data_IF_333592012041
#
_entry.id   IF_333592012041
#
_cell.length_a   1.000
_cell.length_b   1.000
_cell.length_c   1.000
_cell.angle_alpha   90.00
_cell.angle_beta   90.00
_cell.angle_gamma   90.00
#
_symmetry.space_group_name_H-M   'P 1'
#
loop_
_entity.id
_entity.type
_entity.pdbx_description
1 polymer ?
#
# COMPACT_ATOMS: atom_id res chain seq x y z
N UNK A 1 -4.54 29.21 3.98
CA UNK A 1 -4.61 28.20 2.95
C UNK A 1 -4.17 27.41 5.04
N UNK A 2 -5.74 26.33 5.22
CA UNK A 2 -5.39 25.69 6.26
C UNK A 2 -4.95 24.19 6.35
N UNK A 3 -3.98 24.15 7.26
CA UNK A 3 -3.36 22.69 7.68
C UNK A 3 -4.24 21.50 8.40
N UNK A 4 -3.97 20.61 8.33
CA UNK A 4 -4.81 19.45 8.94
C UNK A 4 -4.26 18.49 9.14
N UNK A 5 -4.37 17.74 10.54
CA UNK A 5 -3.41 16.40 10.73
C UNK A 5 -4.33 15.57 10.08
N UNK A 6 -3.78 14.51 9.52
CA UNK A 6 -4.31 13.33 9.29
C UNK A 6 -4.06 12.24 10.19
N UNK A 7 -3.25 12.33 10.67
CA UNK A 7 -2.85 11.01 11.77
C UNK A 7 -1.64 11.83 12.44
N UNK A 8 -1.69 11.34 14.12
CA UNK A 8 -0.47 11.44 14.30
C UNK A 8 0.67 9.64 14.15
N UNK A 9 1.61 9.76 13.43
CA UNK A 9 2.70 8.65 13.18
C UNK A 9 3.70 8.99 13.57
N UNK A 10 4.47 7.99 13.77
CA UNK A 10 5.94 7.69 14.25
C UNK A 10 7.25 7.71 13.37
N UNK A 11 6.90 7.08 12.08
CA UNK A 11 7.77 6.94 11.34
C UNK A 11 8.33 7.36 9.66
N UNK A 12 8.59 7.52 8.76
CA UNK A 12 9.18 8.35 7.78
C UNK A 12 8.31 7.94 6.97
N UNK A 13 8.63 9.10 5.64
CA UNK A 13 8.12 9.47 4.22
C UNK A 13 7.56 7.96 3.48
N UNK A 14 6.37 8.29 2.72
CA UNK A 14 5.93 6.97 1.71
C UNK A 14 6.61 7.25 0.61
N UNK A 15 6.93 6.62 -0.17
CA UNK A 15 7.88 6.39 -1.22
C UNK A 15 7.28 6.62 -3.04
N UNK A 16 5.46 6.83 -2.72
CA UNK A 16 4.57 6.76 -3.76
C UNK A 16 3.56 7.67 -3.24
N UNK A 17 2.27 7.44 -4.45
CA UNK A 17 1.12 8.40 -4.41
C UNK A 17 1.01 8.16 -2.44
N UNK A 18 0.20 8.68 -1.47
CA UNK A 18 -0.03 8.25 -0.53
C UNK A 18 -1.90 8.80 -0.56
N UNK A 19 -2.27 9.95 -0.96
CA UNK A 19 -3.20 10.63 -0.94
C UNK A 19 -3.84 10.47 -2.14
N UNK A 20 -5.60 9.96 -2.08
CA UNK A 20 -6.35 9.94 -3.26
C UNK A 20 -7.77 10.40 -3.18
N UNK A 21 -8.56 10.75 -4.18
CA UNK A 21 -9.70 11.49 -3.61
C UNK A 21 -10.86 10.64 -4.71
N UNK A 22 -11.95 10.42 -3.99
CA UNK A 22 -12.82 9.49 -4.95
C UNK A 22 -13.72 10.25 -5.67
N UNK A 23 -14.70 10.08 -6.46
CA UNK A 23 -15.83 10.79 -7.30
C UNK A 23 -16.67 11.31 -6.81
N UNK A 24 -16.82 11.07 -5.36
CA UNK A 24 -17.72 11.92 -4.43
C UNK A 24 -17.11 12.97 -3.84
N UNK A 25 -15.58 13.05 -3.79
CA UNK A 25 -14.67 14.21 -3.04
C UNK A 25 -14.46 13.64 -1.60
N UNK A 26 -14.46 12.35 -1.31
CA UNK A 26 -13.95 11.33 -0.03
C UNK A 26 -12.35 11.78 -0.34
N UNK A 27 -11.80 12.11 0.46
CA UNK A 27 -10.39 11.83 0.75
C UNK A 27 -9.90 10.23 1.24
N UNK A 28 -9.02 9.95 0.77
CA UNK A 28 -8.08 8.32 1.46
C UNK A 28 -6.77 9.12 1.16
N UNK A 29 -6.31 8.73 2.48
CA UNK A 29 -4.88 8.38 3.05
C UNK A 29 -4.01 7.46 3.63
N UNK A 30 -3.02 6.91 2.75
CA UNK A 30 -2.62 5.57 3.74
C UNK A 30 -1.07 6.55 4.50
N UNK A 31 -0.57 5.75 5.55
CA UNK A 31 0.62 6.02 6.27
C UNK A 31 1.36 4.65 6.83
N UNK A 32 2.03 4.92 7.53
CA UNK A 32 2.47 3.82 8.53
C UNK A 32 2.19 3.79 9.80
N UNK A 33 2.09 3.31 10.78
CA UNK A 33 1.36 3.30 12.02
C UNK A 33 1.90 2.26 13.52
N UNK A 34 2.76 2.67 14.30
CA UNK A 34 3.00 1.74 15.24
C UNK A 34 1.78 1.01 15.65
N UNK A 35 1.35 0.05 15.76
CA UNK A 35 0.73 -0.88 16.39
C UNK A 35 1.14 -2.42 16.70
N UNK A 36 0.79 -2.58 17.89
CA UNK A 36 1.30 -4.11 18.39
C UNK A 36 2.58 -4.22 18.24
N UNK A 37 3.68 -3.08 18.69
CA UNK A 37 5.27 -3.34 18.68
C UNK A 37 5.54 -3.23 17.00
N UNK A 38 4.91 -3.29 16.06
CA UNK A 38 5.47 -3.60 14.63
C UNK A 38 4.79 -2.16 13.94
N UNK A 39 5.44 -1.91 13.20
CA UNK A 39 4.96 -0.99 11.92
C UNK A 39 3.90 -1.86 10.66
N UNK A 40 2.79 -0.81 10.57
CA UNK A 40 1.65 -1.65 10.16
C UNK A 40 0.93 -0.28 9.43
N UNK A 41 0.53 -0.90 8.34
CA UNK A 41 -0.28 -0.34 7.03
C UNK A 41 -1.77 0.54 7.76
N UNK A 42 -2.09 1.38 7.63
CA UNK A 42 -2.96 2.31 8.12
C UNK A 42 -4.28 3.14 6.63
N UNK A 43 -4.59 3.19 6.56
CA UNK A 43 -5.81 3.77 5.69
C UNK A 43 -6.86 5.34 6.54
N UNK A 44 -6.94 6.04 6.48
CA UNK A 44 -7.88 7.16 6.69
C UNK A 44 -8.59 7.71 5.49
N UNK A 45 -9.67 8.01 5.74
CA UNK A 45 -10.41 9.00 5.19
C UNK A 45 -11.00 10.17 6.06
N UNK A 46 -11.37 11.01 5.14
CA UNK A 46 -12.58 12.39 5.67
C UNK A 46 -13.48 12.67 4.26
N UNK A 47 -14.01 12.87 4.74
CA UNK A 47 -15.77 13.68 4.11
C UNK A 47 -15.99 15.16 3.98
N UNK A 48 -15.02 15.73 5.27
CA UNK A 48 -15.16 17.19 5.31
C UNK A 48 -13.56 18.21 4.80
N UNK A 49 -13.24 17.83 3.40
CA UNK A 49 -12.03 18.32 3.14
C UNK A 49 -10.83 18.23 3.59
N UNK A 50 -10.72 17.31 4.58
CA UNK A 50 -9.67 16.69 5.26
C UNK A 50 -9.70 17.77 7.12
N UNK A 51 -10.51 18.24 8.27
CA UNK A 51 -11.02 18.41 8.30
C UNK A 51 -10.80 17.59 9.88
N UNK A 52 -11.79 16.53 9.54
CA UNK A 52 -11.46 15.01 10.04
C UNK A 52 -11.53 13.80 9.24
N UNK A 53 -10.60 12.75 10.28
CA UNK A 53 -10.16 11.69 9.57
C UNK A 53 -10.79 10.24 10.28
N UNK A 54 -10.98 9.73 9.92
CA UNK A 54 -11.43 8.10 10.14
C UNK A 54 -10.50 7.14 9.98
N UNK A 55 -9.84 6.45 10.63
CA UNK A 55 -9.03 5.69 10.52
C UNK A 55 -9.40 4.02 10.54
N UNK A 56 -8.67 3.54 9.28
CA UNK A 56 -9.03 1.64 9.60
C UNK A 56 -7.69 1.17 9.07
N UNK A 57 -7.15 0.10 9.86
CA UNK A 57 -6.30 -0.92 9.69
C UNK A 57 -5.90 -1.53 8.52
N UNK A 58 -5.80 -1.99 7.96
CA UNK A 58 -5.16 -2.31 6.35
C UNK A 58 -4.43 -3.77 6.74
N UNK A 59 -3.46 -3.94 7.44
CA UNK A 59 -2.60 -4.75 7.94
C UNK A 59 -2.36 -5.05 9.74
N UNK A 60 -2.55 -6.29 10.31
CA UNK A 60 -2.25 -6.88 11.45
C UNK A 60 -0.89 -7.78 11.18
N UNK A 61 -0.06 -7.23 10.95
CA UNK A 61 1.10 -8.28 10.63
C UNK A 61 2.18 -8.67 12.22
N UNK A 62 2.43 -9.89 12.06
CA UNK A 62 3.69 -10.57 13.12
C UNK A 62 5.43 -9.44 12.50
N UNK A 63 4.90 -8.85 11.62
CA UNK A 63 6.44 -7.81 11.24
C UNK A 63 5.88 -6.32 10.74
N UNK A 64 6.79 -5.68 10.81
CA UNK A 64 7.23 -4.50 9.97
C UNK A 64 6.75 -4.28 8.62
N UNK A 65 5.54 -3.79 8.25
CA UNK A 65 4.99 -3.04 6.97
C UNK A 65 5.34 -1.65 6.64
N UNK A 66 5.75 -1.73 5.56
CA UNK A 66 6.33 -0.40 4.71
C UNK A 66 6.01 -0.06 3.23
N UNK A 67 5.92 1.31 3.13
CA UNK A 67 6.09 2.18 1.62
C UNK A 67 4.41 1.72 1.20
N UNK A 68 3.71 2.23 1.67
CA UNK A 68 2.05 2.14 1.63
C UNK A 68 1.92 2.98 -0.07
N UNK A 69 1.48 3.04 -0.80
CA UNK A 69 0.81 3.32 -1.96
C UNK A 69 -0.98 3.45 -2.25
N UNK A 70 -1.19 4.10 -2.69
CA UNK A 70 -2.81 4.13 -3.01
C UNK A 70 -3.24 4.63 -5.11
N UNK A 71 -4.04 3.55 -4.94
CA UNK A 71 -4.88 3.99 -6.20
C UNK A 71 -6.91 4.35 -6.15
N UNK A 72 -7.22 4.65 -7.02
CA UNK A 72 -8.57 4.55 -6.43
C UNK A 72 -9.39 4.13 -8.15
N UNK A 73 -10.04 2.99 -8.05
CA UNK A 73 -11.29 2.87 -9.50
C UNK A 73 -12.25 3.51 -9.38
N UNK A 74 -12.67 3.10 -10.81
CA UNK A 74 -14.23 4.04 -11.24
C UNK A 74 -15.47 3.89 -10.49
N UNK A 75 -15.34 3.00 -9.54
CA UNK A 75 -16.13 2.70 -8.44
C UNK A 75 -15.87 2.78 -7.41
N UNK A 76 -14.65 3.61 -6.55
CA UNK A 76 -14.81 4.34 -5.71
C UNK A 76 -14.25 3.75 -4.89
N UNK A 77 -13.85 2.41 -4.93
CA UNK A 77 -12.82 1.56 -4.24
C UNK A 77 -11.66 1.69 -4.08
N UNK A 78 -11.27 1.46 -2.74
CA UNK A 78 -9.26 1.87 -2.39
C UNK A 78 -8.79 1.20 -2.90
N UNK A 79 -7.60 0.61 -3.45
CA UNK A 79 -6.52 -0.03 -3.64
C UNK A 79 -5.21 0.17 -2.85
N UNK A 80 -4.36 -0.63 -2.34
CA UNK A 80 -3.27 -0.46 -1.48
C UNK A 80 -2.61 -1.39 -1.92
N UNK A 81 -1.06 -1.08 -1.82
CA UNK A 81 0.06 -1.83 -2.11
C UNK A 81 0.86 -1.35 -1.15
N UNK A 82 2.02 -2.24 -0.51
CA UNK A 82 3.10 -1.89 -0.11
C UNK A 82 3.96 -3.41 0.32
N UNK A 83 4.99 -2.91 0.85
CA UNK A 83 6.33 -3.98 1.47
C UNK A 83 6.52 -4.62 2.45
N UNK A 84 6.75 -5.82 2.99
CA UNK A 84 6.55 -6.02 4.82
C UNK A 84 7.10 -7.71 4.43
N UNK A 85 6.89 -8.36 5.29
CA UNK A 85 7.95 -9.57 5.74
C UNK A 85 6.61 -10.60 6.74
N UNK A 86 6.31 -11.72 6.57
CA UNK A 86 5.91 -12.49 7.69
C UNK A 86 4.52 -12.98 7.54
N UNK A 87 4.36 -12.66 5.22
CA UNK A 87 3.45 -13.28 4.58
C UNK A 87 3.75 -14.08 3.76
N UNK A 88 2.98 -15.03 3.04
CA UNK A 88 2.94 -16.20 1.59
C UNK A 88 3.74 -17.16 2.54
N UNK A 89 4.71 -17.39 1.39
CA UNK A 89 5.73 -18.72 1.52
C UNK A 89 7.28 -18.25 1.93
N UNK A 90 7.43 -16.84 1.60
CA UNK A 90 8.99 -16.70 2.03
C UNK A 90 9.07 -15.49 2.76
N UNK A 91 8.26 -16.08 3.97
CA UNK A 91 7.97 -15.03 5.37
C UNK A 91 9.41 -14.36 5.82
N UNK A 92 10.20 -14.65 5.54
CA UNK A 92 11.68 -14.02 6.03
C UNK A 92 12.11 -12.55 4.78
N UNK A 93 11.64 -12.58 4.02
CA UNK A 93 11.88 -11.70 2.83
C UNK A 93 10.79 -10.96 2.99
N UNK A 94 11.19 -9.53 2.63
CA UNK A 94 10.05 -8.75 2.46
C UNK A 94 9.68 -8.54 0.61
N UNK A 95 8.17 -8.95 0.77
CA UNK A 95 7.49 -9.15 -0.62
C UNK A 95 6.20 -8.27 -0.63
N UNK A 96 5.96 -7.35 -1.87
CA UNK A 96 4.97 -6.82 -2.43
C UNK A 96 3.32 -7.69 -2.13
N UNK A 97 2.82 -6.95 -1.33
CA UNK A 97 1.12 -7.17 -0.85
C UNK A 97 0.55 -6.04 -1.58
N UNK A 98 -0.92 -7.02 -1.85
CA UNK A 98 -1.86 -6.13 -2.17
C UNK A 98 -3.31 -5.97 -1.48
N UNK A 99 -4.12 -4.94 -0.92
CA UNK A 99 -5.60 -5.40 -0.30
C UNK A 99 -6.23 -4.38 -0.88
N UNK A 100 -7.66 -4.67 -1.46
CA UNK A 100 -8.61 -3.41 -2.40
C UNK A 100 -9.56 -3.30 -0.92
N UNK A 101 -10.38 -2.23 -0.92
CA UNK A 101 -11.23 -1.91 0.11
C UNK A 101 -12.98 -1.63 -0.77
N UNK A 102 -13.73 -2.39 -0.95
CA UNK A 102 -14.94 -2.05 -1.43
C UNK A 102 -15.97 -1.57 -0.37
N UNK A 103 -16.64 -1.62 -0.11
CA UNK A 103 -17.33 -1.39 1.70
C UNK A 103 -16.15 -1.83 3.03
N UNK A 104 -15.69 -2.90 2.46
CA UNK A 104 -14.25 -3.12 3.71
C UNK A 104 -13.28 -3.98 3.17
N UNK A 105 -12.10 -4.32 3.82
CA UNK A 105 -10.97 -4.09 3.45
C UNK A 105 -11.58 -6.14 3.14
N UNK A 106 -11.32 -6.24 1.57
CA UNK A 106 -10.85 -7.29 1.61
C UNK A 106 -9.87 -8.29 1.87
N UNK A 107 -9.71 -9.81 1.55
CA UNK A 107 -8.36 -10.93 1.59
C UNK A 107 -7.02 -9.93 1.14
N UNK A 108 -6.34 -10.00 2.22
CA UNK A 108 -4.46 -9.73 1.38
C UNK A 108 -4.55 -10.63 0.40
N UNK A 109 -3.39 -9.66 -0.81
CA UNK A 109 -2.90 -10.89 -1.49
C UNK A 109 -1.44 -10.56 -2.26
N UNK A 110 -0.70 -11.48 -2.46
CA UNK A 110 0.53 -11.49 -3.04
C UNK A 110 0.17 -10.50 -4.65
N UNK A 111 1.46 -9.87 -4.51
CA UNK A 111 1.81 -9.44 -5.91
C UNK A 111 3.23 -9.91 -5.51
N UNK A 112 3.97 -10.37 -5.11
CA UNK A 112 5.62 -11.03 -5.39
C UNK A 112 4.76 -12.07 -4.00
N UNK A 113 5.72 -13.41 -4.31
CA UNK A 113 6.26 -14.19 -3.11
C UNK A 113 7.09 -14.89 -3.69
N UNK A 114 8.59 -13.81 -3.33
CA UNK A 114 9.76 -14.06 -4.06
C UNK A 114 10.78 -14.72 -2.43
N UNK A 115 11.56 -15.63 -3.08
CA UNK A 115 12.78 -16.05 -1.73
C UNK A 115 13.90 -15.01 -2.38
N UNK A 116 13.26 -13.54 -2.41
CA UNK A 116 14.50 -12.60 -2.28
C UNK A 116 13.88 -11.55 -2.17
N UNK A 117 14.20 -9.96 -1.41
CA UNK A 117 13.35 -8.73 -0.87
C UNK A 117 12.78 -7.88 -2.09
N UNK A 118 11.83 -7.61 -2.20
CA UNK A 118 11.18 -6.77 -3.13
C UNK A 118 10.07 -5.00 -2.15
N UNK A 119 10.42 -4.24 -3.05
CA UNK A 119 10.25 -3.02 -2.39
C UNK A 119 9.65 -1.65 -3.27
N UNK A 120 9.56 -1.02 -2.45
CA UNK A 120 9.07 0.21 -3.00
C UNK A 120 8.17 -0.15 -4.36
N UNK A 121 6.76 -0.23 -3.77
CA UNK A 121 5.61 -0.33 -4.92
C UNK A 121 5.10 1.13 -5.43
N UNK A 122 4.40 0.96 -6.77
CA UNK A 122 3.94 2.01 -7.16
C UNK A 122 2.46 1.34 -7.80
N UNK A 123 1.37 1.74 -7.29
CA UNK A 123 0.37 1.50 -8.11
C UNK A 123 -0.51 2.24 -8.93
N UNK A 124 -0.94 2.29 -10.14
CA UNK A 124 -1.60 3.24 -10.93
C UNK A 124 -3.04 2.05 -11.68
N UNK A 125 -3.86 2.73 -11.63
CA UNK A 125 -5.17 2.25 -12.12
C UNK A 125 -5.57 2.34 -13.60
N UNK A 126 -5.71 2.11 -14.47
CA UNK A 126 -6.24 2.17 -16.74
C UNK A 126 -7.42 2.70 -16.41
N UNK A 127 -8.07 3.41 -17.46
CA UNK A 127 -9.36 3.49 -17.62
C UNK A 127 -10.52 2.06 -17.81
N UNK A 128 -9.81 1.41 -17.74
CA UNK A 128 -10.63 -0.48 -17.60
C UNK A 128 -10.54 -0.81 -16.44
N UNK A 129 -10.21 -0.29 -15.54
CA UNK A 129 -9.99 -0.65 -14.21
C UNK A 129 -9.00 -1.63 -13.82
N UNK A 130 -8.18 -2.05 -14.46
CA UNK A 130 -6.74 -2.77 -14.66
C UNK A 130 -6.09 -1.91 -13.49
N UNK A 131 -5.22 -3.25 -12.75
CA UNK A 131 -4.46 -2.66 -11.60
C UNK A 131 -3.18 -3.06 -11.94
N UNK A 132 -2.05 -1.90 -12.37
CA UNK A 132 -0.93 -2.04 -12.67
C UNK A 132 -0.11 -1.97 -11.45
N UNK A 133 0.60 -2.43 -11.17
CA UNK A 133 1.53 -2.00 -9.74
C UNK A 133 3.63 -2.61 -10.75
N UNK A 134 4.10 -1.54 -9.90
CA UNK A 134 5.57 -1.28 -10.44
C UNK A 134 6.39 -1.57 -8.98
N UNK A 135 7.46 -2.25 -9.33
CA UNK A 135 8.54 -2.34 -7.71
C UNK A 135 10.14 -2.49 -8.31
N UNK A 136 10.93 -2.76 -7.46
CA UNK A 136 11.97 -3.27 -7.34
C UNK A 136 12.15 -4.72 -6.47
N UNK A 137 13.25 -5.23 -7.01
CA UNK A 137 13.80 -6.41 -6.33
C UNK A 137 14.80 -7.51 -6.54
N UNK A 138 15.39 -7.92 -6.27
CA UNK A 138 16.29 -9.14 -6.64
C UNK A 138 15.38 -10.32 -6.82
N UNK A 139 15.96 -11.37 -8.05
CA UNK A 139 15.88 -12.46 -8.37
C UNK A 139 15.39 -12.79 -9.44
N UNK A 140 14.96 -11.43 -9.64
CA UNK A 140 14.62 -11.38 -11.19
C UNK A 140 15.15 -11.49 -12.89
N UNK A 141 14.75 -11.77 -13.44
CA UNK A 141 15.90 -11.72 -15.46
C UNK A 141 16.81 -12.40 -15.27
N UNK A 142 17.71 -12.50 -15.96
CA UNK A 142 18.83 -12.56 -16.05
C UNK A 142 20.16 -12.49 -15.51
N UNK A 143 20.01 -11.10 -14.30
CA UNK A 143 20.69 -10.10 -13.81
C UNK A 143 20.47 -10.44 -12.04
N UNK A 144 20.09 -11.76 -11.47
CA UNK A 144 19.49 -11.86 -10.52
C UNK A 144 20.22 -11.34 -8.76
N UNK A 145 21.53 -11.29 -9.12
CA UNK A 145 22.11 -10.41 -8.30
C UNK A 145 21.87 -9.39 -7.39
N UNK A 146 21.44 -8.36 -8.86
CA UNK A 146 20.80 -6.80 -8.46
C UNK A 146 19.24 -6.42 -9.10
N UNK A 147 19.02 -5.02 -8.01
CA UNK A 147 18.16 -5.05 -8.35
C UNK A 147 16.99 -4.58 -9.41
N UNK A 148 16.01 -5.55 -10.49
CA UNK A 148 15.67 -5.46 -11.37
C UNK A 148 14.28 -4.38 -11.00
N UNK A 149 13.64 -3.65 -12.35
CA UNK A 149 12.10 -3.00 -11.99
C UNK A 149 11.62 -4.21 -12.39
N UNK A 150 10.70 -4.71 -12.08
CA UNK A 150 9.73 -5.22 -12.36
C UNK A 150 7.98 -4.34 -12.44
N UNK A 151 7.39 -5.02 -13.20
CA UNK A 151 5.59 -4.36 -13.76
C UNK A 151 4.52 -6.35 -13.54
N UNK A 152 3.40 -6.38 -13.03
CA UNK A 152 2.28 -6.89 -12.89
C UNK A 152 1.26 -5.81 -13.24
N UNK A 153 0.10 -6.91 -14.04
CA UNK A 153 -1.16 -5.92 -14.41
C UNK A 153 -2.03 -7.10 -13.73
N UNK A 154 -3.28 -6.50 -12.98
CA UNK A 154 -4.17 -8.02 -13.04
C UNK A 154 -5.32 -7.27 -14.07
#
# INVERSE_FOLDING_TARGET
MAIYTVASSTTNAATGRTLARTSTGRLWAVYVKSAGGYNQIYAAYSDDGGATWTEEAVTSASANQAGPTIAIDSSDNVHVVWYGSSWGTNTAYENIQYRKRTTSWQTQEAVTDKNAHQYSPAIAIDSSDNVHVVWHGLGWGTNTAYNNIQYRQR
#
